data_IF_847551098216
#
_entry.id   IF_847551098216
#
_cell.length_a   1.000
_cell.length_b   1.000
_cell.length_c   1.000
_cell.angle_alpha   90.00
_cell.angle_beta   90.00
_cell.angle_gamma   90.00
#
_symmetry.space_group_name_H-M   'P 1'
#
loop_
_entity.id
_entity.type
_entity.pdbx_description
1 polymer ?
#
# COMPACT_ATOMS: atom_id res chain seq x y z
N UNK A 1 3.08 -1.66 -6.91
CA UNK A 1 3.65 -0.01 -7.46
C UNK A 1 2.84 1.05 -6.44
N UNK A 2 2.79 0.52 -5.52
CA UNK A 2 2.43 1.93 -4.28
C UNK A 2 3.66 1.59 -3.66
N UNK A 3 5.00 1.34 -3.83
CA UNK A 3 6.18 1.97 -3.08
C UNK A 3 7.06 3.22 -3.86
N UNK A 4 6.64 3.28 -4.96
CA UNK A 4 7.44 4.00 -5.75
C UNK A 4 6.28 5.45 -6.16
N UNK A 5 5.46 5.61 -5.01
CA UNK A 5 4.99 7.17 -4.83
C UNK A 5 5.43 7.68 -4.18
N UNK A 6 5.59 6.68 -2.75
CA UNK A 6 5.93 7.42 -1.78
C UNK A 6 7.45 8.28 -1.50
N UNK A 7 8.37 7.36 -3.02
CA UNK A 7 9.66 7.69 -2.85
C UNK A 7 9.89 9.12 -3.96
N UNK A 8 8.75 9.25 -4.54
CA UNK A 8 8.50 10.61 -5.81
C UNK A 8 8.24 12.13 -4.48
N UNK A 9 7.52 11.44 -3.53
CA UNK A 9 7.45 12.73 -2.57
C UNK A 9 8.48 13.12 -1.64
N UNK A 10 9.39 12.16 -1.47
CA UNK A 10 10.39 12.26 -0.23
C UNK A 10 11.52 13.14 -1.61
N UNK A 11 11.70 13.05 -3.00
CA UNK A 11 12.52 14.09 -3.11
C UNK A 11 12.20 15.08 -3.89
N UNK A 12 10.81 15.27 -3.11
CA UNK A 12 10.65 17.08 -3.75
C UNK A 12 11.22 17.90 -2.35
N UNK A 13 11.08 17.49 -0.76
CA UNK A 13 11.46 17.64 -0.09
C UNK A 13 13.31 17.84 0.53
N UNK A 14 13.96 16.61 -0.61
CA UNK A 14 15.64 16.75 -0.77
C UNK A 14 15.47 18.38 -1.36
N UNK A 15 15.34 18.53 -2.34
CA UNK A 15 15.88 19.94 -3.06
C UNK A 15 15.87 20.71 -2.55
N UNK A 16 15.56 21.28 -1.67
CA UNK A 16 15.37 22.90 -0.87
C UNK A 16 16.50 22.88 0.14
N UNK A 17 17.57 21.86 0.10
CA UNK A 17 18.66 21.70 0.69
C UNK A 17 19.88 21.83 0.46
N UNK A 18 19.87 22.42 -1.17
CA UNK A 18 21.38 22.14 -1.44
C UNK A 18 21.65 23.70 -2.40
N UNK A 19 20.50 24.69 -1.87
CA UNK A 19 20.98 26.23 -1.96
C UNK A 19 21.55 26.61 -1.00
N UNK A 20 22.56 26.68 -0.47
CA UNK A 20 23.56 27.30 0.58
C UNK A 20 23.29 29.01 0.40
N UNK A 21 22.25 29.59 1.25
CA UNK A 21 22.77 31.05 1.05
C UNK A 21 23.54 31.49 2.50
N UNK A 22 24.71 32.28 2.69
CA UNK A 22 25.05 32.07 3.84
C UNK A 22 24.66 33.31 4.93
N UNK A 23 24.98 32.98 6.07
CA UNK A 23 23.86 33.43 7.30
C UNK A 23 25.07 34.50 7.81
N UNK A 24 25.25 35.59 7.02
CA UNK A 24 26.22 36.92 7.97
C UNK A 24 25.06 37.37 9.15
N UNK A 25 25.62 37.49 10.58
CA UNK A 25 24.81 38.29 11.69
C UNK A 25 23.97 39.11 12.06
N UNK A 26 24.26 39.79 13.18
CA UNK A 26 22.73 40.51 13.90
C UNK A 26 22.95 41.58 14.02
N UNK A 27 21.59 42.62 13.36
CA UNK A 27 21.67 43.91 13.44
C UNK A 27 20.30 44.23 13.97
N UNK A 28 20.60 44.96 14.99
CA UNK A 28 19.23 45.71 15.91
C UNK A 28 18.31 46.60 15.10
N UNK A 29 17.05 46.06 15.31
CA UNK A 29 16.07 47.46 14.44
C UNK A 29 14.97 47.41 15.04
N UNK A 30 14.16 48.06 15.98
CA UNK A 30 12.78 48.11 16.39
C UNK A 30 12.31 48.44 14.93
N UNK A 31 11.03 48.24 14.33
CA UNK A 31 10.07 48.93 13.47
C UNK A 31 8.94 48.21 13.41
N UNK A 32 7.73 49.02 14.13
CA UNK A 32 6.04 49.04 14.14
C UNK A 32 5.93 48.77 12.49
N UNK A 33 4.60 48.63 12.70
CA UNK A 33 3.99 47.75 11.45
C UNK A 33 3.90 46.27 10.60
N UNK A 34 2.98 45.64 10.47
CA UNK A 34 1.72 46.07 10.10
C UNK A 34 1.04 44.75 10.13
N UNK A 35 -0.55 44.89 10.18
CA UNK A 35 -1.29 43.63 9.66
C UNK A 35 -1.54 43.55 8.27
N UNK A 36 -1.24 42.40 7.70
CA UNK A 36 -2.12 42.05 6.60
C UNK A 36 -1.68 40.23 6.01
N UNK A 37 -3.06 39.93 6.33
CA UNK A 37 -2.85 38.19 5.43
C UNK A 37 -2.21 37.83 4.79
N UNK A 38 -2.12 36.44 5.31
CA UNK A 38 -2.58 35.36 4.14
C UNK A 38 -2.34 34.38 4.85
N UNK A 39 -4.17 34.07 4.77
CA UNK A 39 -5.11 32.31 5.58
C UNK A 39 -4.86 31.20 4.44
N UNK A 40 -3.80 30.47 4.30
CA UNK A 40 -4.06 29.09 3.47
C UNK A 40 -4.51 28.27 3.91
N UNK A 41 -6.05 28.74 3.35
CA UNK A 41 -6.85 28.00 3.02
C UNK A 41 -6.11 26.45 2.75
N UNK A 42 -6.07 25.78 3.03
CA UNK A 42 -5.79 24.22 2.65
C UNK A 42 -6.78 23.71 2.42
N UNK A 43 -7.83 23.55 0.95
CA UNK A 43 -8.62 22.63 0.62
C UNK A 43 -8.22 21.17 0.83
N UNK A 44 -8.89 20.57 1.97
CA UNK A 44 -9.16 19.54 1.77
C UNK A 44 -10.01 19.23 0.58
N UNK A 45 -9.81 18.65 -0.72
CA UNK A 45 -10.54 17.88 -1.40
C UNK A 45 -9.95 16.71 -1.31
N UNK A 46 -11.59 16.08 -0.73
CA UNK A 46 -11.84 14.32 -0.42
C UNK A 46 -11.51 13.71 -2.19
N UNK A 47 -10.33 13.40 -2.68
CA UNK A 47 -10.00 13.03 -3.52
C UNK A 47 -10.58 11.52 -3.24
N UNK A 48 -11.16 10.90 -3.78
CA UNK A 48 -11.32 9.27 -3.54
C UNK A 48 -10.33 8.69 -4.51
N UNK A 49 -9.26 8.57 -3.87
CA UNK A 49 -8.16 7.52 -4.62
C UNK A 49 -8.62 6.20 -4.74
N UNK A 50 -9.39 5.84 -5.83
CA UNK A 50 -10.23 4.27 -6.14
C UNK A 50 -8.80 3.42 -6.03
N UNK A 51 -8.47 3.42 -5.22
CA UNK A 51 -7.34 1.51 -5.66
C UNK A 51 -8.25 1.04 -6.17
N UNK A 52 -7.58 0.13 -6.99
CA UNK A 52 -8.02 -1.31 -7.78
C UNK A 52 -7.49 -2.02 -7.27
N UNK A 53 -7.94 -2.84 -6.50
CA UNK A 53 -7.79 -4.25 -5.96
C UNK A 53 -7.52 -4.82 -6.83
N UNK A 54 -6.31 -5.41 -7.81
CA UNK A 54 -6.30 -6.24 -8.41
C UNK A 54 -5.47 -7.44 -7.19
N UNK A 55 -6.32 -8.44 -7.19
CA UNK A 55 -6.21 -9.81 -6.95
C UNK A 55 -5.38 -11.01 -7.74
N UNK A 56 -4.32 -11.28 -6.89
CA UNK A 56 -3.72 -12.50 -7.59
C UNK A 56 -3.96 -13.56 -7.49
N UNK A 57 -4.57 -14.00 -8.39
CA UNK A 57 -4.98 -15.45 -8.47
C UNK A 57 -3.85 -15.96 -7.99
N UNK A 58 -4.15 -17.03 -7.56
CA UNK A 58 -2.96 -18.34 -6.92
C UNK A 58 -3.12 -19.47 -7.83
N UNK A 59 -2.34 -18.80 -8.90
CA UNK A 59 -2.18 -20.34 -9.65
C UNK A 59 -0.80 -21.01 -9.71
N UNK A 60 -0.91 -22.00 -8.99
CA UNK A 60 -0.01 -23.40 -8.35
C UNK A 60 0.86 -23.84 -10.31
N UNK A 61 2.06 -23.62 -10.36
CA UNK A 61 2.68 -23.91 -11.33
C UNK A 61 4.27 -24.44 -11.11
N UNK A 62 4.56 -25.25 -10.90
CA UNK A 62 5.45 -26.30 -11.26
C UNK A 62 6.50 -25.64 -12.26
N UNK A 63 8.02 -25.74 -12.03
CA UNK A 63 8.98 -26.03 -12.67
C UNK A 63 8.83 -25.61 -14.22
N UNK A 64 10.25 -24.90 -14.49
CA UNK A 64 11.32 -24.63 -15.53
C UNK A 64 12.16 -23.52 -15.45
N UNK A 65 13.16 -23.43 -15.56
CA UNK A 65 14.12 -22.85 -15.85
C UNK A 65 13.76 -22.28 -17.56
N UNK A 66 13.64 -20.83 -17.88
CA UNK A 66 14.80 -20.43 -19.31
C UNK A 66 14.87 -18.87 -19.14
N UNK A 67 15.67 -17.98 -19.70
CA UNK A 67 15.89 -16.97 -19.25
C UNK A 67 15.48 -16.18 -20.55
N UNK A 68 15.12 -14.84 -20.35
CA UNK A 68 15.36 -13.63 -21.16
C UNK A 68 15.22 -13.22 -23.03
N UNK A 69 13.97 -12.43 -22.99
CA UNK A 69 14.40 -11.35 -24.03
C UNK A 69 13.46 -10.18 -23.89
N UNK A 70 13.77 -9.00 -24.15
CA UNK A 70 12.79 -8.16 -24.31
C UNK A 70 11.87 -7.56 -25.19
N UNK A 71 10.70 -6.79 -25.04
CA UNK A 71 10.06 -6.38 -26.04
C UNK A 71 9.29 -4.97 -25.62
N UNK A 72 9.39 -3.95 -25.98
CA UNK A 72 8.79 -3.04 -26.21
C UNK A 72 7.03 -3.27 -26.52
N UNK A 73 6.53 -3.32 -25.56
CA UNK A 73 4.60 -3.14 -25.81
C UNK A 73 3.83 -1.87 -26.01
N UNK A 74 4.29 -1.60 -27.69
CA UNK A 74 3.71 -0.88 -28.29
C UNK A 74 2.38 -0.63 -28.43
N UNK A 75 1.32 0.60 -27.86
CA UNK A 75 0.28 1.18 -28.24
C UNK A 75 0.28 0.98 -29.35
N UNK A 76 -0.93 -0.28 -30.14
CA UNK A 76 -1.44 -0.42 -31.12
C UNK A 76 -2.95 -0.06 -31.42
N UNK A 77 -2.54 1.11 -31.89
CA UNK A 77 -4.19 1.54 -32.75
C UNK A 77 -4.45 0.83 -33.45
N UNK A 78 -5.91 0.86 -32.94
CA UNK A 78 -7.13 0.30 -33.99
C UNK A 78 -7.43 1.01 -35.07
N UNK A 79 -6.63 0.99 -35.95
CA UNK A 79 -7.00 1.26 -38.04
C UNK A 79 -7.61 0.57 -38.23
N UNK A 80 -9.09 0.31 -38.76
CA UNK A 80 -9.66 -0.38 -39.40
C UNK A 80 -9.19 0.37 -40.99
N UNK A 81 -8.95 -0.88 -41.92
CA UNK A 81 -9.53 -1.00 -43.20
C UNK A 81 -9.36 -2.11 -44.13
N UNK A 82 -10.55 -2.83 -44.56
CA UNK A 82 -9.95 -3.53 -45.82
C UNK A 82 -10.95 -4.69 -45.61
N UNK A 83 -11.07 -4.90 -46.75
CA UNK A 83 -12.46 -5.83 -47.28
C UNK A 83 -11.84 -7.47 -47.52
N UNK A 84 -13.23 -8.58 -47.86
CA UNK A 84 -12.94 -9.91 -48.51
C UNK A 84 -12.89 -11.23 -47.74
N UNK A 85 -14.26 -11.21 -47.48
CA UNK A 85 -14.41 -12.62 -46.68
C UNK A 85 -15.51 -13.26 -47.97
N UNK A 86 -14.79 -14.29 -48.18
CA UNK A 86 -16.21 -14.74 -49.63
C UNK A 86 -17.17 -15.19 -49.32
N UNK A 87 -18.08 -14.86 -50.19
CA UNK A 87 -19.40 -15.71 -50.39
C UNK A 87 -19.60 -16.80 -50.56
N UNK A 88 -19.43 -18.16 -49.31
CA UNK A 88 -19.51 -19.29 -49.50
C UNK A 88 -20.85 -19.76 -48.98
N UNK A 89 -21.47 -19.96 -50.38
CA UNK A 89 -23.10 -20.50 -50.09
C UNK A 89 -23.21 -21.64 -49.73
N UNK A 90 -24.19 -21.31 -48.17
CA UNK A 90 -24.89 -22.84 -47.29
C UNK A 90 -26.09 -22.33 -47.12
N UNK A 91 -26.98 -21.99 -48.08
CA UNK A 91 -28.37 -22.36 -47.60
C UNK A 91 -28.87 -23.55 -46.42
N UNK A 92 -28.53 -23.18 -45.52
CA UNK A 92 -29.20 -23.81 -44.54
C UNK A 92 -30.57 -23.45 -43.75
N UNK A 93 -31.42 -23.72 -44.67
CA UNK A 93 -32.82 -23.41 -44.48
C UNK A 93 -33.75 -24.14 -43.25
N UNK A 94 -34.45 -24.09 -42.32
CA UNK A 94 -34.76 -24.17 -41.17
C UNK A 94 -34.35 -24.64 -39.90
N UNK A 95 -34.55 -24.36 -38.98
CA UNK A 95 -36.07 -23.69 -38.55
C UNK A 95 -35.70 -22.44 -37.21
N UNK A 96 -36.61 -21.60 -37.44
CA UNK A 96 -36.74 -20.34 -36.98
C UNK A 96 -37.58 -21.15 -36.06
N UNK A 97 -37.83 -21.29 -34.70
CA UNK A 97 -38.37 -22.21 -33.79
C UNK A 97 -39.27 -21.09 -32.98
N UNK A 98 -40.37 -20.60 -33.36
CA UNK A 98 -41.25 -19.20 -33.08
C UNK A 98 -40.87 -19.53 -31.39
N UNK A 99 -39.89 -18.74 -30.56
CA UNK A 99 -39.80 -18.79 -29.31
C UNK A 99 -40.97 -17.91 -28.49
N UNK A 100 -42.17 -18.98 -28.30
CA UNK A 100 -43.24 -17.94 -27.66
C UNK A 100 -42.72 -17.05 -26.25
N UNK A 101 -42.98 -15.99 -26.94
CA UNK A 101 -42.77 -15.20 -25.67
C UNK A 101 -43.72 -15.45 -25.04
N UNK A 102 -43.30 -16.23 -23.90
CA UNK A 102 -44.45 -16.63 -22.82
C UNK A 102 -44.26 -15.03 -21.76
N UNK A 103 -44.83 -14.53 -21.83
CA UNK A 103 -44.67 -13.52 -20.94
C UNK A 103 -45.06 -13.75 -19.40
N UNK A 104 -43.95 -13.21 -18.70
CA UNK A 104 -44.09 -13.65 -17.36
C UNK A 104 -45.25 -13.29 -16.62
N UNK A 105 -46.24 -13.82 -15.49
CA UNK A 105 -47.32 -13.34 -15.38
C UNK A 105 -47.06 -12.40 -14.68
N UNK A 106 -47.64 -11.61 -13.65
CA UNK A 106 -47.53 -10.34 -12.79
C UNK A 106 -47.32 -11.31 -11.11
N UNK A 107 -48.11 -12.42 -10.99
CA UNK A 107 -47.44 -13.01 -9.72
C UNK A 107 -46.17 -13.62 -9.79
N UNK A 108 -45.60 -14.45 -10.94
CA UNK A 108 -44.64 -14.70 -11.06
C UNK A 108 -43.16 -14.27 -10.70
N UNK A 109 -43.51 -12.45 -11.22
CA UNK A 109 -42.44 -11.67 -10.98
C UNK A 109 -42.12 -11.17 -9.42
N UNK A 110 -43.86 -11.16 -8.56
CA UNK A 110 -43.73 -10.86 -7.11
C UNK A 110 -42.80 -12.16 -6.57
N UNK A 111 -43.41 -13.51 -7.20
CA UNK A 111 -43.00 -14.22 -6.41
C UNK A 111 -41.24 -14.74 -6.58
N UNK A 112 -41.05 -14.13 -7.35
CA UNK A 112 -39.57 -14.67 -7.94
C UNK A 112 -38.33 -13.44 -7.10
N UNK A 113 -39.51 -12.07 -7.00
CA UNK A 113 -38.70 -11.15 -5.82
C UNK A 113 -38.76 -11.76 -4.66
N UNK A 114 -39.33 -11.82 -4.08
CA UNK A 114 -39.54 -12.85 -2.56
C UNK A 114 -38.61 -13.88 -2.60
N UNK A 115 -38.64 -15.14 -3.40
CA UNK A 115 -37.46 -15.73 -3.33
C UNK A 115 -36.23 -15.13 -3.13
N UNK A 116 -36.09 -14.26 -4.31
CA UNK A 116 -34.49 -13.28 -4.31
C UNK A 116 -34.33 -12.82 -3.07
N UNK A 117 -35.33 -12.00 -2.41
CA UNK A 117 -35.05 -11.48 -1.27
C UNK A 117 -34.43 -12.41 0.13
N UNK A 118 -35.38 -13.75 0.20
CA UNK A 118 -34.47 -14.38 0.82
C UNK A 118 -33.49 -15.44 0.74
N UNK A 119 -33.38 -15.41 -0.59
CA UNK A 119 -31.49 -15.82 -1.42
C UNK A 119 -30.83 -14.69 -0.67
N UNK A 120 -31.03 -13.65 -0.95
CA UNK A 120 -29.65 -12.49 -0.88
C UNK A 120 -29.41 -12.75 0.88
N UNK A 121 -30.77 -12.61 1.62
CA UNK A 121 -30.10 -12.22 3.10
C UNK A 121 -29.64 -13.46 3.62
N UNK A 122 -29.30 -15.04 3.18
CA UNK A 122 -28.76 -15.90 3.39
C UNK A 122 -27.50 -16.08 2.93
N UNK A 123 -27.25 -15.09 2.06
CA UNK A 123 -26.15 -14.58 1.06
C UNK A 123 -25.00 -13.85 2.50
N UNK A 124 -25.68 -12.40 2.58
CA UNK A 124 -25.19 -11.55 3.15
C UNK A 124 -25.13 -12.07 4.84
N UNK A 125 -25.83 -12.75 5.38
CA UNK A 125 -25.25 -13.26 6.64
C UNK A 125 -23.89 -14.44 6.27
N UNK A 126 -23.70 -15.29 5.66
CA UNK A 126 -22.92 -16.08 4.80
C UNK A 126 -21.71 -14.88 4.84
N UNK A 127 -21.67 -13.92 4.09
CA UNK A 127 -20.63 -12.83 4.23
C UNK A 127 -20.42 -11.81 5.47
N UNK A 128 -21.17 -11.98 6.40
CA UNK A 128 -21.31 -11.04 7.56
C UNK A 128 -20.01 -11.17 8.26
N UNK A 129 -19.05 -12.59 8.26
CA UNK A 129 -17.78 -12.88 8.83
C UNK A 129 -16.62 -11.83 7.76
N UNK A 130 -16.95 -11.94 6.76
CA UNK A 130 -16.24 -10.85 5.58
C UNK A 130 -15.76 -9.47 6.20
N UNK A 131 -16.77 -8.99 6.40
CA UNK A 131 -16.45 -7.60 6.93
C UNK A 131 -16.01 -7.18 8.12
N UNK A 132 -16.17 -8.22 8.85
CA UNK A 132 -14.69 -7.65 10.31
C UNK A 132 -13.94 -8.24 9.97
N UNK A 133 -13.32 -8.97 9.00
CA UNK A 133 -12.21 -9.56 8.96
C UNK A 133 -11.81 -8.24 7.57
N UNK A 134 -12.45 -7.36 6.74
CA UNK A 134 -12.24 -6.25 6.68
C UNK A 134 -11.14 -5.36 7.78
N UNK A 135 -11.57 -4.80 8.59
CA UNK A 135 -11.46 -4.09 9.44
C UNK A 135 -9.77 -4.66 10.39
N UNK A 136 -9.85 -5.81 10.03
CA UNK A 136 -8.70 -6.23 10.48
C UNK A 136 -7.41 -6.35 9.81
N UNK A 137 -7.82 -6.72 8.26
CA UNK A 137 -7.13 -6.02 7.29
C UNK A 137 -6.41 -4.94 7.01
N UNK A 138 -7.36 -3.80 7.31
CA UNK A 138 -7.37 -2.78 6.92
C UNK A 138 -5.91 -2.48 8.36
N UNK A 139 -6.29 -2.51 9.37
CA UNK A 139 -5.31 -2.57 10.56
C UNK A 139 -4.03 -2.54 10.62
N UNK A 140 -4.19 -4.32 9.91
CA UNK A 140 -2.72 -4.94 9.45
C UNK A 140 -1.92 -4.13 8.40
N UNK A 141 -2.60 -4.18 7.07
CA UNK A 141 -2.18 -3.03 6.11
C UNK A 141 -1.59 -1.02 6.87
N UNK A 142 -2.00 -0.63 7.89
CA UNK A 142 -2.20 0.56 8.72
C UNK A 142 -0.49 0.50 9.04
N UNK A 143 -0.74 -0.61 10.21
CA UNK A 143 0.46 -0.99 10.63
C UNK A 143 1.62 -1.00 10.21
N UNK A 144 1.90 -1.69 9.35
CA UNK A 144 2.74 -2.51 8.42
C UNK A 144 3.56 -1.17 7.52
N UNK A 145 2.50 -0.22 7.50
CA UNK A 145 2.70 0.67 6.88
C UNK A 145 3.97 2.09 8.03
N UNK A 146 3.21 2.20 8.82
CA UNK A 146 3.74 2.48 10.22
C UNK A 146 4.95 1.87 10.50
N UNK A 147 5.40 0.51 10.52
CA UNK A 147 6.33 -0.07 10.72
C UNK A 147 7.07 0.23 9.96
N UNK A 148 7.02 0.08 9.01
CA UNK A 148 8.21 0.37 7.16
C UNK A 148 8.75 1.97 7.36
N UNK A 149 7.76 3.03 7.45
CA UNK A 149 8.41 4.42 7.86
C UNK A 149 9.27 4.56 9.25
N UNK A 150 8.83 4.03 10.16
CA UNK A 150 9.59 3.59 11.84
C UNK A 150 10.99 3.04 11.35
N UNK A 151 11.42 1.55 10.65
CA UNK A 151 12.73 1.24 10.45
C UNK A 151 12.84 1.99 8.85
N UNK A 152 12.62 2.59 7.76
CA UNK A 152 13.49 3.45 7.31
C UNK A 152 14.06 4.64 7.83
N UNK A 153 13.15 5.25 9.31
CA UNK A 153 14.16 6.42 9.71
C UNK A 153 14.71 5.35 10.55
N UNK A 154 14.78 4.32 11.50
CA UNK A 154 16.05 3.84 12.14
C UNK A 154 17.15 3.35 10.81
N UNK A 155 16.63 3.37 9.69
CA UNK A 155 18.07 2.83 9.10
C UNK A 155 18.37 4.59 8.29
N UNK A 156 18.08 5.15 8.44
CA UNK A 156 18.47 7.15 8.26
C UNK A 156 18.92 7.87 9.29
N UNK A 157 18.78 7.37 10.54
CA UNK A 157 19.40 7.59 11.89
C UNK A 157 20.91 7.10 11.83
N UNK A 158 20.70 5.71 11.60
CA UNK A 158 22.12 5.55 11.83
C UNK A 158 23.17 5.85 10.85
N UNK A 159 22.58 5.84 9.58
CA UNK A 159 23.45 6.56 8.55
C UNK A 159 24.13 7.87 8.63
N UNK A 160 23.93 8.56 9.69
CA UNK A 160 23.86 10.49 9.96
C UNK A 160 24.11 10.28 11.44
N UNK A 161 23.90 9.46 12.25
CA UNK A 161 24.73 9.38 13.70
C UNK A 161 25.20 8.23 14.16
N UNK A 162 25.47 7.24 13.29
CA UNK A 162 26.55 5.89 13.53
C UNK A 162 26.46 4.82 14.67
N UNK A 163 27.04 3.87 14.73
CA UNK A 163 26.42 2.63 15.93
C UNK A 163 26.02 3.05 17.29
N UNK A 164 25.87 4.11 17.96
CA UNK A 164 26.14 4.54 19.27
C UNK A 164 24.11 5.42 19.04
N UNK A 165 24.41 5.78 17.84
CA UNK A 165 22.50 6.49 17.91
C UNK A 165 21.32 5.85 18.93
N UNK A 166 20.59 6.85 19.39
CA UNK A 166 19.66 6.37 20.09
C UNK A 166 18.21 6.56 19.14
N UNK A 167 17.75 5.70 18.46
CA UNK A 167 16.32 5.26 17.96
C UNK A 167 15.13 5.95 18.36
N UNK A 168 14.34 6.84 17.81
CA UNK A 168 13.34 7.27 18.42
C UNK A 168 11.86 7.21 17.23
N UNK A 169 10.84 7.08 17.18
CA UNK A 169 9.76 6.77 16.23
C UNK A 169 8.48 8.12 16.69
N UNK A 170 9.30 8.55 17.79
CA UNK A 170 8.14 9.57 18.28
C UNK A 170 7.61 10.60 17.87
N UNK A 171 8.28 11.32 16.11
CA UNK A 171 7.73 12.21 15.54
C UNK A 171 5.75 11.77 15.15
N UNK A 172 6.11 10.08 14.83
CA UNK A 172 4.83 9.90 14.33
C UNK A 172 3.48 9.64 15.65
N UNK A 173 3.06 10.85 15.35
CA UNK A 173 1.84 10.74 16.05
C UNK A 173 0.74 10.04 15.91
N UNK A 174 -0.02 9.57 16.74
CA UNK A 174 -0.64 8.13 16.71
C UNK A 174 -1.78 8.76 15.48
N UNK A 175 -2.17 7.51 15.33
CA UNK A 175 -2.71 7.72 13.47
C UNK A 175 -3.85 6.37 13.49
N UNK A 176 -5.64 6.59 13.31
CA UNK A 176 -6.01 5.65 13.51
C UNK A 176 -5.97 4.79 14.87
N UNK A 177 -5.51 5.17 15.59
CA UNK A 177 -5.69 4.26 17.54
C UNK A 177 -4.92 2.99 17.68
N UNK A 178 -3.81 3.34 16.61
CA UNK A 178 -2.42 3.28 16.53
C UNK A 178 -1.55 4.08 17.69
N UNK A 179 -0.76 3.09 18.88
CA UNK A 179 -0.11 4.01 19.12
C UNK A 179 1.20 4.23 18.68
N UNK A 180 2.14 4.74 18.93
CA UNK A 180 3.66 5.48 18.39
C UNK A 180 4.04 4.16 18.58
N UNK A 181 5.08 3.99 17.48
CA UNK A 181 6.01 2.73 17.03
C UNK A 181 6.64 2.96 18.70
N UNK A 182 7.04 1.59 19.40
CA UNK A 182 8.08 1.35 19.99
C UNK A 182 9.21 0.86 19.51
N UNK A 183 10.29 0.94 19.63
CA UNK A 183 11.74 0.70 19.70
C UNK A 183 12.44 0.12 20.67
N UNK A 184 12.68 -1.11 20.81
CA UNK A 184 13.43 -1.97 21.72
C UNK A 184 14.70 -2.32 20.79
N UNK A 185 15.88 -1.65 21.71
CA UNK A 185 17.50 -2.06 21.23
C UNK A 185 17.92 -2.60 22.35
N UNK A 186 18.54 -4.14 21.65
CA UNK A 186 19.63 -5.33 22.46
C UNK A 186 20.81 -5.05 21.75
N UNK A 187 21.82 -4.64 22.60
CA UNK A 187 23.19 -5.18 21.99
C UNK A 187 23.72 -6.56 22.02
N UNK A 188 24.09 -7.25 21.05
CA UNK A 188 24.22 -8.62 21.28
C UNK A 188 25.84 -8.74 20.59
N UNK A 189 26.74 -9.09 21.71
CA UNK A 189 27.62 -9.34 20.82
C UNK A 189 27.73 -10.66 20.59
N UNK A 190 28.41 -11.01 19.46
CA UNK A 190 28.08 -12.77 18.67
C UNK A 190 29.07 -13.64 19.57
N UNK A 191 28.91 -14.54 19.94
CA UNK A 191 29.29 -15.59 21.04
C UNK A 191 28.99 -16.65 20.14
N UNK A 192 28.68 -17.04 19.16
CA UNK A 192 28.61 -18.27 18.36
C UNK A 192 28.29 -17.91 16.82
N UNK A 193 29.05 -19.23 16.32
CA UNK A 193 29.22 -18.75 14.77
C UNK A 193 27.92 -19.48 13.63
N UNK A 194 27.10 -19.33 14.18
CA UNK A 194 25.72 -20.62 13.54
C UNK A 194 24.48 -20.36 14.11
N UNK A 195 24.29 -19.67 14.64
CA UNK A 195 22.43 -18.89 15.17
C UNK A 195 22.79 -17.11 15.11
N UNK A 196 23.39 -16.80 15.26
CA UNK A 196 22.85 -14.78 15.08
C UNK A 196 23.71 -13.96 13.92
N UNK A 197 22.90 -13.42 13.17
CA UNK A 197 23.77 -12.92 11.82
C UNK A 197 24.77 -12.09 12.23
N UNK A 198 25.13 -12.12 13.70
CA UNK A 198 26.22 -11.14 13.83
C UNK A 198 27.72 -11.90 13.77
N UNK A 199 28.70 -11.36 13.37
CA UNK A 199 29.87 -12.48 13.07
C UNK A 199 30.38 -12.20 14.55
N UNK A 200 31.00 -13.26 14.39
CA UNK A 200 31.92 -13.44 15.95
C UNK A 200 32.68 -12.31 16.38
N UNK A 201 33.30 -12.07 17.85
CA UNK A 201 34.10 -10.75 18.63
C UNK A 201 32.97 -9.65 17.37
N UNK A 202 32.16 -9.35 17.14
CA UNK A 202 31.17 -8.20 16.73
C UNK A 202 29.98 -7.50 17.34
N UNK A 203 30.19 -6.27 17.53
CA UNK A 203 29.12 -6.04 18.50
C UNK A 203 28.00 -5.76 17.78
N UNK A 204 26.71 -6.38 17.38
CA UNK A 204 25.72 -5.53 16.74
C UNK A 204 24.47 -5.31 17.55
N UNK A 205 23.61 -4.52 17.32
CA UNK A 205 23.07 -3.81 17.91
C UNK A 205 20.70 -4.72 16.83
N UNK A 206 20.69 -5.49 17.80
CA UNK A 206 19.45 -5.82 17.48
C UNK A 206 18.26 -4.38 17.72
N UNK A 207 17.90 -4.05 16.73
CA UNK A 207 16.12 -3.22 16.58
C UNK A 207 15.45 -3.90 16.66
N UNK A 208 14.56 -4.28 17.50
CA UNK A 208 13.16 -4.44 17.35
C UNK A 208 11.83 -3.49 17.54
N UNK A 209 11.31 -3.41 16.06
CA UNK A 209 10.16 -2.17 16.02
C UNK A 209 9.02 -3.24 16.28
N UNK A 210 8.05 -2.41 17.43
CA UNK A 210 6.67 -2.84 17.89
C UNK A 210 5.57 -1.72 17.62
N UNK A 211 4.60 -1.71 16.96
CA UNK A 211 3.06 -1.21 16.93
C UNK A 211 2.37 -1.93 17.94
N UNK A 212 1.43 -1.31 18.44
CA UNK A 212 0.38 -1.51 19.21
C UNK A 212 -0.61 -0.57 18.86
N UNK A 213 -1.51 -1.70 18.99
CA UNK A 213 -3.60 -1.12 19.40
C UNK A 213 -4.08 -0.98 20.14
N UNK A 214 -4.45 -0.80 20.70
CA UNK A 214 -5.36 -1.25 22.22
C UNK A 214 -4.98 -2.11 22.91
N UNK A 215 -3.96 -2.04 23.53
CA UNK A 215 -2.81 -2.64 24.28
C UNK A 215 -2.23 -3.98 23.46
N UNK A 216 -2.94 -4.38 21.94
CA UNK A 216 -2.62 -5.51 21.28
C UNK A 216 -1.43 -5.02 20.54
N UNK A 217 -0.10 -6.26 20.46
CA UNK A 217 1.11 -6.06 19.69
C UNK A 217 0.73 -6.77 18.42
N UNK A 218 1.42 -5.92 17.00
CA UNK A 218 1.18 -6.43 15.76
C UNK A 218 2.42 -7.30 15.39
N UNK A 219 2.95 -7.45 14.30
CA UNK A 219 4.01 -8.47 13.81
C UNK A 219 5.06 -6.83 13.88
N UNK A 220 6.00 -7.85 14.88
CA UNK A 220 7.26 -6.95 14.91
C UNK A 220 8.40 -6.78 13.64
N UNK A 221 8.74 -5.75 13.63
CA UNK A 221 10.39 -6.29 12.48
C UNK A 221 11.36 -5.61 13.34
N UNK A 222 12.49 -6.58 13.18
CA UNK A 222 13.64 -7.38 13.86
C UNK A 222 14.47 -6.70 12.91
N UNK A 223 15.55 -5.47 12.87
CA UNK A 223 16.56 -4.95 12.50
C UNK A 223 17.63 -5.72 13.09
N UNK A 224 18.90 -6.27 12.35
CA UNK A 224 20.12 -6.60 12.69
C UNK A 224 21.34 -5.25 12.38
N UNK A 225 22.08 -4.81 13.09
CA UNK A 225 22.73 -3.89 12.58
C UNK A 225 24.59 -4.16 13.34
N UNK A 226 25.35 -3.98 12.31
CA UNK A 226 26.50 -4.57 13.19
C UNK A 226 27.47 -3.59 12.97
N UNK A 227 28.24 -3.04 13.99
CA UNK A 227 29.55 -2.35 14.08
C UNK A 227 30.48 -2.44 13.08
N UNK A 228 30.92 -1.50 12.22
CA UNK A 228 32.03 -1.33 11.32
C UNK A 228 33.09 -0.17 11.74
#
# INVERSE_FOLDING_TARGET
MCADQHQRLQRASQFDKLHGRPHHGPSQRLGLFGQSGKRCRTLWAFGQCRIGLQQPGAAQRRGGVHPELAGQQQQKICHGVGPDWPCGGGAMMKNTTRRSQRGFTLIEMVVSMLVLGIAATAIITLNSNLFYRLTDVRDLQTGTQLLQACAEKVMATRRRSGFSAVFECDEMSNFDGFDVPKISTQTVTGTSAITDSCPVNVQCKQVVITVKKNNISFTSVTLQMMNF
#
